data_IF_315527676878
#
_entry.id   IF_315527676878
#
_cell.length_a   1.000
_cell.length_b   1.000
_cell.length_c   1.000
_cell.angle_alpha   90.00
_cell.angle_beta   90.00
_cell.angle_gamma   90.00
#
_symmetry.space_group_name_H-M   'P 1'
#
loop_
_entity.id
_entity.type
_entity.pdbx_description
1 polymer ?
#
# COMPACT_ATOMS: atom_id res chain seq x y z
N UNK A 1 6.15 15.28 -19.43
CA UNK A 1 6.83 13.60 -20.35
C UNK A 1 7.89 13.08 -20.07
N UNK A 2 8.44 12.00 -19.46
CA UNK A 2 9.86 12.04 -19.64
C UNK A 2 10.30 11.28 -20.87
N UNK A 3 10.90 12.21 -21.31
CA UNK A 3 12.21 12.35 -21.89
C UNK A 3 13.38 12.12 -22.20
N UNK A 4 14.17 10.59 -21.70
CA UNK A 4 14.86 10.07 -20.78
C UNK A 4 15.94 9.15 -21.99
N UNK A 5 16.91 9.30 -21.35
CA UNK A 5 18.15 8.62 -22.49
C UNK A 5 18.09 6.81 -22.50
N UNK A 6 17.05 6.20 -21.71
CA UNK A 6 17.19 4.64 -21.65
C UNK A 6 15.65 4.61 -22.27
N UNK A 7 15.29 3.07 -22.16
CA UNK A 7 13.99 2.54 -22.68
C UNK A 7 12.81 3.25 -21.83
N UNK A 8 12.35 4.02 -22.78
CA UNK A 8 11.33 4.83 -22.22
C UNK A 8 10.31 4.67 -23.39
N UNK A 9 9.18 4.35 -23.23
CA UNK A 9 7.51 4.68 -24.50
C UNK A 9 6.99 5.49 -23.69
N UNK A 10 6.70 6.99 -24.44
CA UNK A 10 6.15 8.07 -23.85
C UNK A 10 4.57 8.08 -24.56
N UNK A 11 3.85 7.44 -23.58
CA UNK A 11 2.33 7.37 -23.67
C UNK A 11 1.35 8.74 -23.32
N UNK A 12 0.79 9.41 -24.01
CA UNK A 12 -0.03 10.08 -23.67
C UNK A 12 -1.96 9.67 -22.66
N UNK A 13 -3.00 10.03 -22.09
CA UNK A 13 -3.88 9.31 -20.87
C UNK A 13 -4.40 8.38 -21.99
N UNK A 14 -4.73 9.58 -23.09
CA UNK A 14 -5.30 8.73 -24.51
C UNK A 14 -4.64 7.77 -24.79
N UNK A 15 -3.48 8.00 -25.47
CA UNK A 15 -2.86 6.34 -25.90
C UNK A 15 -3.14 5.36 -25.13
N UNK A 16 -2.01 5.38 -23.62
CA UNK A 16 -2.65 4.32 -22.60
C UNK A 16 -3.89 4.01 -22.61
N UNK A 17 -4.98 4.44 -22.71
CA UNK A 17 -5.99 4.47 -22.92
C UNK A 17 -6.92 3.74 -23.73
N UNK A 18 -6.42 3.75 -24.67
CA UNK A 18 -6.57 3.47 -26.38
C UNK A 18 -5.74 2.10 -26.68
N UNK A 19 -4.42 2.04 -25.84
CA UNK A 19 -4.02 0.46 -25.39
C UNK A 19 -5.01 -0.40 -24.85
N UNK A 20 -4.91 0.10 -23.71
CA UNK A 20 -5.50 -0.83 -22.64
C UNK A 20 -6.81 -1.29 -23.51
N UNK A 21 -7.74 -0.33 -24.09
CA UNK A 21 -9.21 -0.51 -25.08
C UNK A 21 -9.35 -1.72 -25.99
N UNK A 22 -8.11 -1.34 -26.89
CA UNK A 22 -8.74 -1.97 -27.98
C UNK A 22 -7.65 -2.78 -28.37
N UNK A 23 -6.84 -2.85 -27.49
CA UNK A 23 -5.81 -3.75 -27.50
C UNK A 23 -5.09 -5.09 -26.73
N UNK A 24 -4.88 -4.43 -25.44
CA UNK A 24 -4.34 -5.14 -24.16
C UNK A 24 -5.35 -6.10 -23.56
N UNK A 25 -6.44 -5.56 -23.31
CA UNK A 25 -7.27 -5.87 -22.66
C UNK A 25 -8.01 -7.25 -23.33
N UNK A 26 -8.77 -6.89 -24.70
CA UNK A 26 -9.10 -7.53 -25.28
C UNK A 26 -7.95 -9.57 -25.60
N UNK A 27 -6.84 -9.12 -25.81
CA UNK A 27 -5.88 -10.40 -25.79
C UNK A 27 -5.44 -10.67 -24.48
N UNK A 28 -5.75 -10.04 -23.46
CA UNK A 28 -6.05 -11.07 -22.18
C UNK A 28 -6.88 -11.83 -22.29
N UNK A 29 -8.30 -11.10 -22.78
CA UNK A 29 -9.26 -12.23 -22.54
C UNK A 29 -9.55 -12.99 -23.43
N UNK A 30 -9.23 -13.32 -24.94
CA UNK A 30 -8.43 -14.11 -25.69
C UNK A 30 -7.92 -15.32 -25.39
N UNK A 31 -6.74 -14.63 -24.47
CA UNK A 31 -6.25 -15.43 -23.89
C UNK A 31 -6.69 -16.58 -22.72
N UNK A 32 -7.83 -16.12 -22.37
CA UNK A 32 -8.18 -16.50 -20.95
C UNK A 32 -7.72 -16.57 -19.26
N UNK A 33 -6.59 -15.17 -19.65
CA UNK A 33 -6.07 -14.15 -18.93
C UNK A 33 -7.15 -13.06 -18.03
N UNK A 34 -8.35 -13.27 -18.34
CA UNK A 34 -9.36 -12.23 -17.76
C UNK A 34 -9.06 -11.78 -16.10
N UNK A 35 -8.26 -12.79 -15.43
CA UNK A 35 -7.89 -12.59 -14.41
C UNK A 35 -7.20 -11.41 -14.26
N UNK A 36 -5.67 -10.96 -14.86
CA UNK A 36 -5.01 -10.60 -14.62
C UNK A 36 -5.56 -9.30 -14.39
N UNK A 37 -4.70 -8.57 -13.32
CA UNK A 37 -5.05 -6.84 -13.47
C UNK A 37 -4.24 -5.92 -14.29
N UNK A 38 -5.15 -4.83 -14.90
CA UNK A 38 -4.40 -4.03 -15.30
C UNK A 38 -4.14 -2.74 -14.46
N UNK A 39 -2.94 -2.51 -14.75
CA UNK A 39 -2.34 -1.16 -13.54
C UNK A 39 -1.64 -0.07 -14.41
N UNK A 40 -2.95 1.04 -14.45
CA UNK A 40 -2.15 2.22 -15.33
C UNK A 40 -1.15 3.22 -14.89
N UNK A 41 -0.58 4.27 -15.08
CA UNK A 41 -0.18 5.39 -15.14
C UNK A 41 1.44 4.93 -14.63
N UNK A 42 1.83 4.16 -13.77
CA UNK A 42 2.61 3.50 -13.22
C UNK A 42 4.08 4.26 -13.28
N UNK A 43 3.93 5.19 -12.51
CA UNK A 43 4.58 6.58 -12.63
C UNK A 43 4.27 7.64 -11.35
N UNK A 44 4.87 8.69 -11.33
CA UNK A 44 5.06 9.70 -9.72
C UNK A 44 3.61 9.89 -9.75
N UNK A 45 3.32 10.28 -8.24
CA UNK A 45 2.28 10.18 -7.41
C UNK A 45 1.90 11.86 -7.89
N UNK A 46 2.53 13.04 -8.62
CA UNK A 46 1.77 14.17 -8.48
C UNK A 46 0.91 13.99 -9.63
N UNK A 47 0.96 14.05 -10.46
CA UNK A 47 0.15 13.50 -11.60
C UNK A 47 -0.82 12.73 -11.55
N UNK A 48 -0.50 11.82 -10.90
CA UNK A 48 -1.77 10.58 -10.22
C UNK A 48 -3.39 11.17 -10.54
N UNK A 49 -3.56 11.89 -10.21
CA UNK A 49 -5.33 11.91 -9.13
C UNK A 49 -5.75 12.36 -10.69
N UNK A 50 -5.16 13.46 -11.38
CA UNK A 50 -5.65 13.84 -12.41
C UNK A 50 -5.57 13.09 -13.38
N UNK A 51 -4.71 11.90 -13.78
CA UNK A 51 -4.63 11.25 -15.07
C UNK A 51 -5.47 10.24 -14.28
N UNK A 52 -5.87 9.66 -13.33
CA UNK A 52 -6.35 8.11 -13.15
C UNK A 52 -7.80 9.32 -12.81
N UNK A 53 -8.21 10.43 -12.93
CA UNK A 53 -9.37 10.60 -13.07
C UNK A 53 -10.01 10.59 -14.66
N UNK A 54 -9.33 11.14 -15.71
CA UNK A 54 -9.33 11.18 -17.14
C UNK A 54 -9.32 9.36 -17.42
N UNK A 55 -8.73 8.51 -16.76
CA UNK A 55 -8.52 7.27 -17.29
C UNK A 55 -9.63 6.38 -16.85
N UNK A 56 -10.47 6.40 -15.30
CA UNK A 56 -11.45 5.91 -15.55
C UNK A 56 -12.89 6.94 -15.79
N UNK A 57 -12.66 7.69 -16.91
CA UNK A 57 -14.03 8.79 -17.13
C UNK A 57 -15.12 7.88 -18.43
N UNK A 58 -13.98 6.57 -18.95
CA UNK A 58 -14.57 5.90 -19.93
C UNK A 58 -14.81 4.75 -19.32
N UNK A 59 -16.40 4.33 -19.18
CA UNK A 59 -17.15 3.38 -18.72
C UNK A 59 -16.31 2.00 -19.05
N UNK A 60 -15.87 1.51 -20.23
CA UNK A 60 -15.23 0.41 -20.27
C UNK A 60 -13.66 -0.09 -19.73
N UNK A 61 -13.00 1.39 -19.55
CA UNK A 61 -11.67 0.91 -19.04
C UNK A 61 -12.04 0.99 -17.89
N UNK A 62 -12.99 1.33 -16.88
CA UNK A 62 -13.38 1.43 -15.28
C UNK A 62 -13.68 -0.24 -14.94
N UNK A 63 -13.64 -0.84 -16.02
CA UNK A 63 -13.91 -2.08 -15.57
C UNK A 63 -12.76 -2.90 -15.04
N UNK A 64 -11.55 -2.59 -15.64
CA UNK A 64 -10.08 -3.16 -15.79
C UNK A 64 -9.20 -2.32 -14.71
N UNK A 65 -9.32 -1.48 -14.50
CA UNK A 65 -8.24 -0.55 -13.63
C UNK A 65 -8.51 -1.07 -11.78
N UNK A 66 -7.37 -1.84 -11.45
CA UNK A 66 -7.21 -1.78 -10.42
C UNK A 66 -5.65 -1.31 -9.30
N UNK A 67 -5.28 -0.49 -9.89
CA UNK A 67 -3.89 0.33 -9.36
C UNK A 67 -3.45 0.76 -9.68
N UNK A 68 -1.66 0.77 -9.33
CA UNK A 68 -0.58 0.73 -10.24
C UNK A 68 0.97 1.32 -9.26
N UNK A 69 1.83 0.61 -9.12
CA UNK A 69 3.35 1.16 -9.09
C UNK A 69 4.72 0.35 -9.49
N UNK A 70 5.66 1.56 -9.92
CA UNK A 70 6.66 2.02 -10.49
C UNK A 70 7.72 1.11 -10.07
N UNK A 71 8.89 0.59 -10.72
CA UNK A 71 10.11 1.80 -11.25
C UNK A 71 11.53 1.69 -12.31
N UNK A 72 12.30 2.78 -12.42
CA UNK A 72 12.56 3.51 -13.69
C UNK A 72 14.51 3.70 -13.33
N UNK A 73 15.00 3.27 -12.81
CA UNK A 73 16.82 3.20 -12.82
C UNK A 73 17.17 3.67 -11.20
N UNK A 74 16.40 4.23 -11.01
CA UNK A 74 16.92 5.25 -9.78
C UNK A 74 17.27 4.04 -8.57
N UNK A 75 18.30 4.87 -8.16
CA UNK A 75 19.02 3.99 -6.62
C UNK A 75 17.80 4.33 -5.86
N UNK A 76 17.07 3.51 -5.49
CA UNK A 76 15.96 3.55 -4.36
C UNK A 76 16.64 2.61 -3.25
N UNK A 77 16.68 3.06 -2.27
CA UNK A 77 16.97 2.13 -0.93
C UNK A 77 16.11 0.67 -1.14
N UNK A 78 16.30 -0.52 -0.87
CA UNK A 78 15.47 -1.28 -1.02
C UNK A 78 15.51 -1.60 0.59
N UNK A 79 14.37 -2.57 1.01
CA UNK A 79 14.02 -3.04 2.39
C UNK A 79 14.85 -4.15 3.25
N UNK A 80 16.10 -4.79 1.68
CA UNK A 80 17.41 -6.00 1.90
C UNK A 80 18.21 -5.61 0.59
N UNK A 81 19.58 -5.30 1.61
CA UNK A 81 20.90 -4.89 0.60
C UNK A 81 21.39 -6.29 0.45
N UNK A 82 22.02 -6.42 -0.49
CA UNK A 82 23.08 -7.78 -0.54
C UNK A 82 24.95 -6.59 -0.77
N UNK A 83 25.62 -7.75 0.00
CA UNK A 83 26.57 -6.82 -0.23
C UNK A 83 27.31 -7.95 -1.64
N UNK A 84 27.67 -6.96 -2.63
CA UNK A 84 28.65 -7.78 -3.83
C UNK A 84 29.87 -8.46 -3.83
N UNK A 85 29.81 -9.80 -3.80
CA UNK A 85 30.99 -10.46 -3.53
C UNK A 85 30.70 -11.56 -1.96
N UNK A 86 30.11 -10.94 -1.08
CA UNK A 86 29.99 -11.63 0.24
C UNK A 86 28.29 -12.82 -0.03
N UNK A 87 28.44 -13.35 1.00
CA UNK A 87 27.08 -14.01 1.22
C UNK A 87 26.82 -13.84 2.64
N UNK A 88 26.00 -11.83 2.39
CA UNK A 88 25.87 -11.01 3.56
C UNK A 88 24.37 -10.61 3.24
N UNK A 89 23.83 -10.45 3.91
CA UNK A 89 22.91 -9.03 3.34
C UNK A 89 22.34 -8.29 4.59
N UNK A 90 21.72 -7.31 4.47
CA UNK A 90 21.14 -6.08 5.29
C UNK A 90 19.91 -5.83 5.51
N UNK A 91 19.10 -6.04 6.73
CA UNK A 91 17.46 -5.12 6.61
C UNK A 91 17.71 -4.20 7.01
N UNK A 92 17.11 -3.38 5.91
CA UNK A 92 16.67 -2.12 6.43
C UNK A 92 15.66 -1.46 6.95
N UNK A 93 15.50 -0.11 7.31
CA UNK A 93 14.10 0.36 8.55
C UNK A 93 12.97 -0.45 7.56
N UNK A 94 12.65 0.10 6.27
CA UNK A 94 11.76 -0.45 5.74
C UNK A 94 11.46 -2.07 5.46
N UNK A 95 12.19 -2.71 5.20
CA UNK A 95 12.16 -4.23 6.12
C UNK A 95 11.21 -4.60 7.23
N UNK A 96 11.48 -3.73 8.33
CA UNK A 96 11.09 -3.96 9.53
C UNK A 96 9.30 -3.21 9.41
N UNK A 97 9.23 -1.98 8.84
CA UNK A 97 7.76 -1.25 7.96
C UNK A 97 7.49 -2.07 8.07
N UNK A 98 7.64 -2.65 6.54
CA UNK A 98 6.46 -2.89 5.65
C UNK A 98 6.41 -4.70 6.68
N UNK A 99 7.03 -5.60 7.36
CA UNK A 99 6.76 -6.52 8.52
C UNK A 99 5.87 -5.99 9.12
N UNK A 100 5.40 -5.00 9.87
CA UNK A 100 4.73 -4.25 10.85
C UNK A 100 2.94 -4.76 10.01
N UNK A 101 3.30 -4.16 8.93
CA UNK A 101 1.79 -4.98 8.33
C UNK A 101 1.82 -6.29 7.58
N UNK A 102 2.98 -6.38 6.53
CA UNK A 102 2.23 -7.80 6.08
C UNK A 102 2.43 -9.20 6.54
N UNK A 103 3.32 -9.39 7.65
CA UNK A 103 3.21 -10.40 8.82
C UNK A 103 1.85 -11.09 9.36
N UNK A 104 0.76 -9.78 9.53
CA UNK A 104 0.27 -9.58 10.58
C UNK A 104 -1.23 -9.71 9.68
N UNK A 105 -1.56 -8.39 8.37
CA UNK A 105 -2.50 -7.91 7.96
C UNK A 105 -2.50 -8.78 6.58
N UNK A 106 -3.84 -10.18 6.18
CA UNK A 106 -3.79 -10.89 5.52
C UNK A 106 -4.45 -10.87 4.21
N UNK A 107 -4.25 -11.80 3.41
CA UNK A 107 -5.29 -11.06 2.04
C UNK A 107 -6.52 -10.99 2.61
N UNK A 108 -7.20 -10.63 2.08
CA UNK A 108 -9.05 -10.17 2.38
C UNK A 108 -9.72 -9.60 3.85
N UNK A 109 -8.36 -9.08 4.38
CA UNK A 109 -8.37 -8.07 5.57
C UNK A 109 -9.43 -6.59 5.26
N UNK A 110 -9.83 -6.32 5.96
CA UNK A 110 -10.75 -4.82 5.97
C UNK A 110 -10.03 -4.19 6.68
N UNK A 111 -10.21 -2.90 6.09
CA UNK A 111 -10.00 -1.81 7.23
C UNK A 111 -11.25 -1.29 7.78
N UNK A 112 -11.07 -1.15 9.35
CA UNK A 112 -11.59 -0.92 10.67
C UNK A 112 -11.32 0.45 10.89
N UNK A 113 -12.72 1.55 10.47
CA UNK A 113 -12.57 2.81 11.29
C UNK A 113 -11.60 2.72 12.28
N UNK A 114 -11.06 4.03 12.36
CA UNK A 114 -10.33 4.10 13.41
C UNK A 114 -10.23 5.63 14.01
N UNK A 115 -10.24 6.03 14.79
CA UNK A 115 -10.15 7.56 15.80
C UNK A 115 -9.19 8.00 16.81
N UNK A 116 -8.31 8.93 16.84
CA UNK A 116 -7.19 9.71 18.37
C UNK A 116 -7.54 10.34 18.34
N UNK A 117 -7.57 10.71 19.85
CA UNK A 117 -7.89 12.12 20.26
C UNK A 117 -6.58 13.03 20.57
N UNK A 118 -5.39 12.35 19.91
CA UNK A 118 -3.78 13.26 20.17
C UNK A 118 -3.04 13.01 18.61
N UNK A 119 -2.67 13.91 18.22
CA UNK A 119 -1.95 14.27 17.23
C UNK A 119 -0.47 12.95 17.17
N UNK A 120 0.03 13.23 18.84
CA UNK A 120 1.30 12.22 19.29
C UNK A 120 1.44 11.00 18.42
N UNK A 121 0.69 10.23 17.75
CA UNK A 121 0.21 8.89 17.44
C UNK A 121 -0.26 8.53 15.99
N UNK A 122 0.24 7.90 15.36
CA UNK A 122 -0.38 7.83 14.03
C UNK A 122 -1.48 6.14 14.19
N UNK A 123 -2.63 5.87 13.98
CA UNK A 123 -3.34 4.54 13.56
C UNK A 123 -3.72 4.26 12.96
N UNK A 124 -3.96 2.71 12.37
CA UNK A 124 -4.59 2.13 11.34
C UNK A 124 -4.67 0.66 11.75
N UNK A 125 -6.26 -0.15 11.55
CA UNK A 125 -6.50 -0.78 12.42
C UNK A 125 -6.94 -1.89 11.08
N UNK A 126 -6.94 -3.30 11.25
CA UNK A 126 -7.85 -3.94 10.25
C UNK A 126 -8.52 -5.19 10.88
N UNK A 127 -9.36 -6.14 10.21
CA UNK A 127 -10.15 -7.09 10.45
C UNK A 127 -9.80 -8.17 9.26
N UNK A 128 -9.03 -9.18 9.79
CA UNK A 128 -8.62 -10.42 9.17
C UNK A 128 -9.77 -10.98 9.24
N UNK A 129 -10.01 -11.99 7.91
CA UNK A 129 -10.92 -12.96 7.41
C UNK A 129 -11.32 -13.85 8.57
N UNK A 130 -10.33 -14.48 9.48
CA UNK A 130 -10.82 -15.50 10.34
C UNK A 130 -11.25 -14.45 11.73
N UNK A 131 -11.50 -13.19 11.91
CA UNK A 131 -11.99 -12.74 12.59
C UNK A 131 -10.79 -12.24 13.85
N UNK A 132 -9.38 -12.28 13.44
CA UNK A 132 -8.61 -11.51 14.04
C UNK A 132 -8.47 -9.73 13.72
N UNK A 133 -8.01 -9.22 14.80
CA UNK A 133 -7.94 -7.43 14.72
C UNK A 133 -6.45 -7.57 14.88
N UNK A 134 -5.95 -6.28 13.74
CA UNK A 134 -4.55 -5.78 14.13
C UNK A 134 -4.20 -4.50 13.57
N UNK A 135 -4.02 -4.07 14.90
CA UNK A 135 -4.17 -2.53 15.13
C UNK A 135 -2.50 -2.27 15.09
N UNK A 136 -2.25 -1.35 13.93
CA UNK A 136 -0.69 -0.84 13.64
C UNK A 136 -0.83 0.63 14.33
N UNK A 137 0.26 0.72 14.94
CA UNK A 137 0.17 2.56 15.88
C UNK A 137 1.98 2.60 15.60
N UNK A 138 2.40 4.12 15.19
CA UNK A 138 3.50 4.63 15.16
C UNK A 138 3.78 5.72 15.88
N UNK A 139 4.67 5.80 16.21
CA UNK A 139 4.65 7.01 17.40
C UNK A 139 6.67 8.00 16.39
N UNK A 140 6.25 9.04 15.84
CA UNK A 140 7.34 9.76 15.37
C UNK A 140 7.94 10.87 16.11
N UNK A 141 7.06 10.55 17.40
CA UNK A 141 7.85 11.63 18.43
C UNK A 141 8.84 11.27 19.12
N UNK A 142 10.11 12.50 19.91
CA UNK A 142 10.60 12.11 20.33
C UNK A 142 10.27 11.31 22.19
N UNK A 143 9.07 11.55 22.05
CA UNK A 143 8.20 11.36 23.47
C UNK A 143 8.04 9.81 23.67
N UNK A 144 8.18 9.17 24.41
CA UNK A 144 7.11 8.17 24.75
C UNK A 144 5.66 8.61 25.20
N UNK A 145 4.60 7.04 24.11
CA UNK A 145 3.08 7.86 24.39
C UNK A 145 2.73 6.80 25.02
N UNK A 146 1.93 7.31 26.37
CA UNK A 146 0.94 6.38 27.16
C UNK A 146 -0.41 6.27 25.73
N UNK A 147 -1.15 5.02 25.57
CA UNK A 147 -2.44 5.01 24.89
C UNK A 147 -3.49 4.08 25.54
N UNK A 148 -4.51 4.19 25.14
CA UNK A 148 -5.48 3.12 25.94
C UNK A 148 -6.38 2.49 24.22
N UNK A 149 -5.83 1.37 23.67
CA UNK A 149 -6.44 1.00 22.38
C UNK A 149 -8.55 0.61 22.61
N UNK A 150 -9.15 1.01 22.28
CA UNK A 150 -10.47 0.37 22.36
C UNK A 150 -11.23 0.34 21.13
N UNK A 151 -12.28 -0.79 21.49
CA UNK A 151 -13.07 -0.69 20.94
C UNK A 151 -14.40 -1.30 21.17
N UNK A 152 -15.65 -0.77 20.17
CA UNK A 152 -16.96 -1.28 20.84
C UNK A 152 -17.43 -2.89 20.20
N UNK A 153 -17.76 -3.38 21.17
CA UNK A 153 -17.99 -4.89 20.59
C UNK A 153 -19.37 -4.86 21.00
N UNK A 154 -20.43 -5.99 20.11
CA UNK A 154 -21.86 -5.74 20.53
C UNK A 154 -22.07 -6.62 21.47
N UNK A 155 -21.12 -7.92 22.31
CA UNK A 155 -21.62 -8.43 23.11
C UNK A 155 -21.19 -7.95 24.86
N UNK A 156 -20.11 -7.40 24.92
CA UNK A 156 -18.95 -6.94 25.75
C UNK A 156 -18.56 -5.48 25.99
N UNK A 157 -19.40 -4.61 24.67
CA UNK A 157 -18.96 -3.27 25.06
C UNK A 157 -18.25 -2.73 25.17
N UNK A 158 -17.70 -1.68 25.56
CA UNK A 158 -16.12 -1.11 25.21
C UNK A 158 -15.25 -2.64 25.85
N UNK A 159 -14.32 -3.01 25.22
CA UNK A 159 -13.17 -3.20 25.61
C UNK A 159 -12.05 -2.63 25.03
N UNK A 160 -10.74 -2.87 25.87
CA UNK A 160 -9.05 -2.30 25.46
C UNK A 160 -8.51 -2.99 26.20
N UNK A 161 -7.10 -2.30 25.66
CA UNK A 161 -5.70 -2.40 25.95
C UNK A 161 -5.04 -1.36 26.33
N UNK A 162 -4.89 -1.10 27.69
CA UNK A 162 -3.61 0.15 28.10
C UNK A 162 -1.75 -0.28 27.36
N UNK A 163 -1.60 0.22 26.90
CA UNK A 163 -0.25 0.08 26.81
C UNK A 163 0.50 1.92 26.33
N UNK A 164 2.14 1.57 25.97
CA UNK A 164 3.08 2.72 25.98
C UNK A 164 3.82 2.29 24.46
N UNK A 165 3.89 3.49 23.77
CA UNK A 165 4.99 3.30 22.59
C UNK A 165 5.60 4.36 22.72
N UNK A 166 7.61 3.81 22.76
CA UNK A 166 8.23 4.65 22.70
C UNK A 166 8.68 5.41 21.65
N UNK A 167 9.90 6.72 21.80
CA UNK A 167 9.56 7.55 20.92
C UNK A 167 9.96 6.53 19.26
N UNK A 168 10.34 7.28 18.50
CA UNK A 168 10.54 6.64 17.07
C UNK A 168 10.60 5.53 16.86
N UNK A 169 9.06 4.41 17.18
CA UNK A 169 9.11 2.96 17.29
C UNK A 169 7.46 2.83 16.65
N UNK A 170 7.54 1.33 16.02
CA UNK A 170 5.86 1.06 15.58
C UNK A 170 5.73 -0.04 16.26
N UNK A 171 4.51 -0.25 16.69
CA UNK A 171 3.89 -1.55 17.11
C UNK A 171 2.92 -1.97 16.83
N UNK A 172 2.62 -2.88 16.27
CA UNK A 172 1.63 -3.94 16.02
C UNK A 172 0.44 -4.97 16.78
N UNK A 173 -0.60 -4.79 17.13
CA UNK A 173 -0.95 -5.38 18.50
C UNK A 173 -2.42 -5.97 18.11
N UNK A 174 -1.98 -7.46 17.87
CA UNK A 174 -3.22 -8.66 17.60
C UNK A 174 -4.38 -9.08 18.83
N UNK A 175 -5.51 -8.98 18.49
CA UNK A 175 -6.57 -9.41 19.34
C UNK A 175 -8.09 -9.89 18.86
#
# INVERSE_FOLDING_TARGET
>A
MAVQTWDSCIYTSEDESRFVRDYLGPKLEEAGLSDIGIFVWDHNKEEGYQRFKEVIADEKTRKYVKGGPNHVGNFCAAPIMCAPGEDSYEKRLTYYYIGHFSRYIKEGAVKIGTSRYTDGIEVTAFLNPDGERVAVILNKSEKEVPYTLREMTKDAGYQGVEGVIAPHSIQTIVY
#
